data_IF_661999892256
#
_entry.id   IF_661999892256
#
_cell.length_a   1.000
_cell.length_b   1.000
_cell.length_c   1.000
_cell.angle_alpha   90.00
_cell.angle_beta   90.00
_cell.angle_gamma   90.00
#
_symmetry.space_group_name_H-M   'P 1'
#
loop_
_entity.id
_entity.type
_entity.pdbx_description
1 polymer ?
#
# COMPACT_ATOMS: atom_id res chain seq x y z
N UNK A 1 -7.40 5.65 -8.81
CA UNK A 1 -6.34 6.32 -10.17
C UNK A 1 -7.92 6.04 -11.23
N UNK A 2 -7.93 6.96 -12.27
CA UNK A 2 -8.94 6.58 -13.28
C UNK A 2 -7.75 6.34 -14.59
N UNK A 3 -8.82 5.07 -14.93
CA UNK A 3 -7.35 4.39 -15.85
C UNK A 3 -7.05 5.07 -16.98
N UNK A 4 -6.12 5.42 -18.33
CA UNK A 4 -4.98 4.39 -17.08
C UNK A 4 -3.69 5.17 -17.46
N UNK A 5 -3.31 5.72 -16.33
CA UNK A 5 -1.90 5.49 -15.97
C UNK A 5 -1.55 4.17 -15.58
N UNK A 6 -1.72 3.16 -15.84
CA UNK A 6 -1.70 1.82 -15.63
C UNK A 6 -2.64 0.98 -16.29
N UNK A 7 -1.67 -0.39 -16.97
CA UNK A 7 -2.96 -1.31 -18.10
C UNK A 7 -4.20 -1.88 -16.81
N UNK A 8 -4.99 -2.06 -18.00
CA UNK A 8 -6.18 -2.72 -17.31
C UNK A 8 -5.43 -4.25 -16.66
N UNK A 9 -6.12 -3.93 -15.20
CA UNK A 9 -5.77 -5.59 -13.90
C UNK A 9 -4.34 -5.78 -13.82
N UNK A 10 -3.73 -4.12 -13.84
CA UNK A 10 -2.26 -3.77 -13.02
C UNK A 10 -2.44 -3.01 -12.27
N UNK A 11 -3.89 -2.88 -11.61
CA UNK A 11 -3.80 -1.67 -10.38
C UNK A 11 -2.73 -1.78 -9.51
N UNK A 12 -2.15 -0.69 -9.05
CA UNK A 12 -1.07 -0.42 -8.26
C UNK A 12 -1.43 0.29 -7.06
N UNK A 13 -0.69 0.07 -6.12
CA UNK A 13 -1.12 0.89 -5.07
C UNK A 13 0.13 1.78 -4.45
N UNK A 14 0.76 3.00 -4.90
CA UNK A 14 2.22 3.28 -4.72
C UNK A 14 1.84 4.02 -3.06
N UNK A 15 2.90 3.81 -2.13
CA UNK A 15 2.89 4.59 -1.00
C UNK A 15 4.31 5.19 -1.19
N UNK A 16 4.13 6.22 -0.68
CA UNK A 16 5.91 7.35 -1.06
C UNK A 16 5.64 7.53 0.36
N UNK A 17 6.92 7.12 1.23
CA UNK A 17 7.70 7.22 2.35
C UNK A 17 8.54 8.43 2.26
N UNK A 18 8.56 9.35 2.91
CA UNK A 18 9.23 10.78 3.55
C UNK A 18 10.52 10.40 4.69
N UNK A 19 11.30 11.16 4.48
CA UNK A 19 12.41 11.10 5.80
C UNK A 19 12.38 11.69 6.95
N UNK A 20 10.73 11.75 7.14
CA UNK A 20 10.37 12.90 8.39
C UNK A 20 9.23 11.53 8.77
N UNK A 21 8.79 9.86 8.02
CA UNK A 21 8.49 9.44 8.79
C UNK A 21 9.24 8.39 10.00
N UNK A 22 8.70 8.17 10.91
CA UNK A 22 9.61 7.14 12.26
C UNK A 22 9.24 5.83 11.89
N UNK A 23 10.35 5.01 12.76
CA UNK A 23 9.92 3.34 12.85
C UNK A 23 8.36 2.92 13.20
N UNK A 24 8.06 3.82 14.23
CA UNK A 24 6.50 3.45 14.07
C UNK A 24 5.39 3.41 13.43
N UNK A 25 5.50 4.38 12.69
CA UNK A 25 4.80 5.05 11.58
C UNK A 25 4.63 4.00 10.57
N UNK A 26 6.62 3.56 10.20
CA UNK A 26 6.67 2.30 9.50
C UNK A 26 5.95 0.97 10.03
N UNK A 27 5.94 0.94 10.81
CA UNK A 27 5.20 -0.40 11.53
C UNK A 27 3.94 -0.20 11.78
N UNK A 28 3.47 0.64 12.09
CA UNK A 28 1.55 0.96 11.53
C UNK A 28 1.36 0.42 10.20
N UNK A 29 2.00 1.18 9.12
CA UNK A 29 1.54 1.42 7.58
C UNK A 29 1.95 -0.23 7.77
N UNK A 30 2.70 -1.16 7.78
CA UNK A 30 2.38 -2.65 7.59
C UNK A 30 2.02 -3.26 8.36
N UNK A 31 1.63 -3.08 9.49
CA UNK A 31 0.76 -3.59 9.86
C UNK A 31 -1.16 -3.58 9.40
N UNK A 32 -1.48 -2.17 9.20
CA UNK A 32 -2.69 -2.09 8.30
C UNK A 32 -2.35 -2.68 7.29
N UNK A 33 -0.95 -2.59 5.89
CA UNK A 33 -1.41 -3.33 4.81
C UNK A 33 -1.63 -5.08 5.10
N UNK A 34 -0.69 -5.37 6.10
CA UNK A 34 -0.65 -6.67 6.49
C UNK A 34 -2.45 -7.14 6.78
N UNK A 35 -2.81 -6.33 7.42
CA UNK A 35 -4.31 -6.40 8.05
C UNK A 35 -5.39 -7.11 6.65
N UNK A 36 -5.05 -5.48 5.80
CA UNK A 36 -5.98 -5.59 4.97
C UNK A 36 -5.66 -6.30 3.51
N UNK A 37 -4.44 -6.59 3.70
CA UNK A 37 -3.93 -7.77 2.40
C UNK A 37 -4.53 -9.50 2.93
N UNK A 38 -4.53 -9.93 4.11
CA UNK A 38 -5.07 -10.96 4.83
C UNK A 38 -7.00 -10.71 4.29
N UNK A 39 -7.45 -9.83 4.24
CA UNK A 39 -8.96 -9.38 4.01
C UNK A 39 -9.44 -9.40 2.68
N UNK A 40 -8.62 -9.23 1.57
CA UNK A 40 -8.65 -8.88 0.56
C UNK A 40 -8.12 -10.10 -0.12
N UNK A 41 -7.66 -10.97 0.56
CA UNK A 41 -6.96 -12.44 0.07
C UNK A 41 -5.99 -12.32 -1.13
N UNK A 42 -5.02 -11.16 -0.62
CA UNK A 42 -3.97 -10.94 -1.60
C UNK A 42 -2.47 -10.87 -1.00
N UNK A 43 -2.63 -11.38 0.16
CA UNK A 43 -1.38 -11.99 1.03
C UNK A 43 -1.73 -13.34 1.73
#
# INVERSE_FOLDING_TARGET
VISPAVPPDQALLRTSFMSTLTDEDLEQVLEILHKVGKELGII
#
